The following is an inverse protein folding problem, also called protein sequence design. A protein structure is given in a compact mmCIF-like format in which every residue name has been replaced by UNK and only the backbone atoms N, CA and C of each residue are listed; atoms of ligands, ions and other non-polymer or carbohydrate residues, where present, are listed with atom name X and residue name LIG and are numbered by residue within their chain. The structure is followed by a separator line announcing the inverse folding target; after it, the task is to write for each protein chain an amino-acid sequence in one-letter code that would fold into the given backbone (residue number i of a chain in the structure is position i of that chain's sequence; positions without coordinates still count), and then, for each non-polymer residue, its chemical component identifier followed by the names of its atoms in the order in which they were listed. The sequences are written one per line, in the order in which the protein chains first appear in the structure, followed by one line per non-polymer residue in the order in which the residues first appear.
data_IF_023165557859
#
_entry.id   IF_023165557859
#
_cell.length_a   1.000
_cell.length_b   1.000
_cell.length_c   1.000
_cell.angle_alpha   90.00
_cell.angle_beta   90.00
_cell.angle_gamma   90.00
#
_symmetry.space_group_name_H-M   'P 1'
#
loop_
_entity.id
_entity.type
_entity.pdbx_description
1 polymer ?
#
# COMPACT_ATOMS: atom_id res chain seq x y z
N UNK A 1 63.53 60.17 2.59
CA UNK A 1 62.42 60.33 3.22
C UNK A 1 61.90 59.18 2.75
N UNK A 2 61.67 58.43 4.59
CA UNK A 2 61.47 58.86 5.37
C UNK A 2 60.22 58.58 5.86
N UNK A 3 59.17 58.08 6.65
CA UNK A 3 59.25 57.61 7.86
C UNK A 3 57.60 57.05 8.55
N UNK A 4 57.53 56.32 8.72
CA UNK A 4 55.96 55.93 9.87
C UNK A 4 55.74 57.68 10.53
N UNK A 5 53.99 57.46 10.83
CA UNK A 5 53.41 57.50 12.40
C UNK A 5 52.60 58.06 12.80
N UNK A 6 51.78 57.38 13.47
CA UNK A 6 50.67 58.29 14.38
C UNK A 6 50.37 59.79 14.52
N UNK A 7 48.80 60.06 14.49
CA UNK A 7 49.00 60.74 16.02
C UNK A 7 47.15 60.97 15.83
N UNK A 8 46.22 60.63 17.13
CA UNK A 8 45.59 60.79 18.32
C UNK A 8 46.26 62.18 18.67
N UNK A 9 44.85 62.76 18.67
CA UNK A 9 44.90 63.75 19.58
C UNK A 9 43.50 63.59 20.76
N UNK A 10 43.63 63.79 22.50
CA UNK A 10 43.05 63.20 23.43
C UNK A 10 42.45 64.31 23.80
N UNK A 11 40.72 64.16 24.45
CA UNK A 11 40.54 64.84 25.74
C UNK A 11 39.44 66.29 25.58
N UNK A 12 38.59 65.63 26.49
CA UNK A 12 38.10 66.64 28.00
C UNK A 12 36.94 67.49 27.53
N UNK A 13 35.55 67.65 27.59
CA UNK A 13 35.26 67.45 28.88
C UNK A 13 33.68 67.63 28.41
N UNK A 14 32.60 66.88 29.73
CA UNK A 14 31.63 67.13 30.20
C UNK A 14 30.64 68.08 29.69
N UNK A 15 29.35 67.64 29.66
CA UNK A 15 27.82 67.74 30.14
C UNK A 15 26.78 67.77 29.32
N UNK A 16 26.12 66.18 29.39
CA UNK A 16 24.46 66.52 29.55
C UNK A 16 23.85 65.23 29.86
N UNK A 17 23.67 65.30 30.77
CA UNK A 17 23.14 63.76 31.61
C UNK A 17 21.53 63.61 31.10
N UNK A 18 21.23 62.47 30.79
CA UNK A 18 19.41 62.03 30.53
C UNK A 18 18.74 62.48 29.57
N UNK A 19 18.30 61.44 28.39
CA UNK A 19 16.78 61.20 27.90
C UNK A 19 17.58 59.57 27.10
N UNK A 20 17.75 58.58 27.78
CA UNK A 20 17.59 57.70 26.72
C UNK A 20 17.32 56.33 27.69
N UNK A 21 16.47 55.92 28.66
CA UNK A 21 16.51 55.16 29.56
C UNK A 21 14.86 54.78 29.53
N UNK A 22 13.95 54.93 29.12
CA UNK A 22 12.48 54.51 29.25
C UNK A 22 11.61 54.19 28.19
N UNK A 23 12.03 53.78 26.96
CA UNK A 23 11.64 52.91 25.76
C UNK A 23 11.84 51.61 25.57
N UNK A 24 13.17 51.01 26.10
CA UNK A 24 13.33 49.11 26.12
C UNK A 24 12.72 48.51 27.01
N UNK A 25 11.46 49.09 28.34
CA UNK A 25 11.31 48.27 29.09
C UNK A 25 9.85 48.11 29.01
N UNK A 26 8.96 49.12 27.96
CA UNK A 26 7.40 48.66 28.06
C UNK A 26 7.20 47.59 26.64
N UNK A 27 8.12 47.18 25.77
CA UNK A 27 8.01 46.36 24.66
C UNK A 27 7.65 45.11 25.45
N UNK A 28 9.23 44.50 25.72
CA UNK A 28 9.46 43.25 26.52
C UNK A 28 8.61 43.01 27.36
N UNK A 29 8.04 43.34 28.37
CA UNK A 29 7.19 43.04 29.34
C UNK A 29 5.63 42.99 28.41
N UNK A 30 4.71 43.38 27.59
CA UNK A 30 3.71 43.24 26.45
C UNK A 30 4.26 41.87 25.65
N UNK A 31 5.27 41.70 24.96
CA UNK A 31 5.15 40.36 24.59
C UNK A 31 5.64 39.46 25.09
N UNK A 32 5.82 38.97 26.52
CA UNK A 32 6.19 38.04 27.33
C UNK A 32 4.89 37.77 27.88
N UNK A 33 3.92 38.26 28.11
CA UNK A 33 2.24 37.85 28.52
C UNK A 33 1.71 37.61 27.41
N UNK A 34 2.00 38.35 26.18
CA UNK A 34 1.39 37.55 24.74
C UNK A 34 1.56 36.18 25.09
N UNK A 35 2.86 36.14 25.08
CA UNK A 35 3.25 34.72 25.04
C UNK A 35 2.90 33.63 25.88
N UNK A 36 2.56 33.91 27.02
CA UNK A 36 2.64 33.02 27.98
C UNK A 36 0.84 32.74 28.18
N UNK A 37 0.03 34.24 27.76
CA UNK A 37 -1.17 33.69 27.35
C UNK A 37 -1.93 32.45 26.07
N UNK A 38 -0.65 32.53 25.33
CA UNK A 38 -0.68 32.02 23.99
C UNK A 38 -0.24 30.40 24.60
N UNK A 39 0.79 30.43 24.98
CA UNK A 39 0.97 29.32 25.90
C UNK A 39 0.10 28.26 26.63
N UNK A 40 -0.78 29.65 27.26
CA UNK A 40 -2.06 28.48 28.11
C UNK A 40 -3.11 28.39 27.57
N UNK A 41 -3.18 29.09 26.01
CA UNK A 41 -4.34 28.64 25.56
C UNK A 41 -4.06 27.29 24.82
N UNK A 42 -2.72 27.24 24.43
CA UNK A 42 -2.30 25.46 23.78
C UNK A 42 -2.56 24.71 24.42
N UNK A 43 -1.60 24.95 25.73
CA UNK A 43 -1.78 23.92 27.12
C UNK A 43 -3.45 23.77 27.22
N UNK A 44 -4.76 24.60 27.31
CA UNK A 44 -5.78 24.26 26.82
C UNK A 44 -6.45 23.50 26.49
N UNK A 45 -6.09 23.46 24.88
CA UNK A 45 -6.92 22.65 23.96
C UNK A 45 -6.04 21.43 24.09
N UNK A 46 -4.49 21.25 24.51
CA UNK A 46 -3.99 20.07 24.31
C UNK A 46 -4.52 19.10 25.57
N UNK A 47 -5.33 19.76 26.79
CA UNK A 47 -5.69 19.04 27.72
C UNK A 47 -7.22 19.05 27.44
N UNK A 48 -7.75 19.36 26.40
CA UNK A 48 -9.07 19.37 25.84
C UNK A 48 -9.32 17.44 24.75
N UNK A 49 -8.11 18.18 24.03
CA UNK A 49 -7.84 16.44 23.15
C UNK A 49 -7.21 15.61 24.29
N UNK A 50 -6.83 15.56 25.14
CA UNK A 50 -6.57 14.43 25.82
C UNK A 50 -8.05 13.86 26.66
N UNK A 51 -8.26 14.62 26.97
CA UNK A 51 -9.97 14.39 27.74
C UNK A 51 -11.02 13.70 26.73
N UNK A 52 -10.76 13.76 25.56
CA UNK A 52 -11.28 13.13 24.64
C UNK A 52 -11.16 12.58 23.38
N UNK A 53 -9.63 11.99 24.12
CA UNK A 53 -9.29 10.82 23.38
C UNK A 53 -9.55 9.97 24.95
N UNK A 54 -9.20 10.01 25.94
CA UNK A 54 -9.73 9.74 27.17
C UNK A 54 -11.04 9.04 27.14
N UNK A 55 -12.01 10.08 27.02
CA UNK A 55 -14.01 9.68 26.78
C UNK A 55 -14.11 8.49 25.54
N UNK A 56 -13.08 8.91 24.38
CA UNK A 56 -13.19 7.67 23.20
C UNK A 56 -12.99 6.47 23.22
N UNK A 57 -11.70 6.65 23.86
CA UNK A 57 -11.46 5.08 24.65
C UNK A 57 -11.82 4.26 25.61
N UNK A 58 -12.54 5.19 26.56
CA UNK A 58 -13.04 4.82 27.41
C UNK A 58 -14.88 4.16 26.63
N UNK A 59 -15.55 4.78 25.52
CA UNK A 59 -16.57 4.26 25.33
C UNK A 59 -16.24 3.41 24.05
N UNK A 60 -14.81 2.58 23.65
CA UNK A 60 -14.45 1.99 22.67
C UNK A 60 -14.32 0.47 23.84
N UNK A 61 -13.14 0.95 24.99
CA UNK A 61 -13.47 -0.17 26.25
C UNK A 61 -15.21 -0.93 26.67
N UNK A 62 -15.95 0.22 26.56
CA UNK A 62 -17.44 -0.20 26.90
C UNK A 62 -18.03 -1.09 25.87
N UNK A 63 -17.81 -0.62 24.39
CA UNK A 63 -18.36 -1.64 23.38
C UNK A 63 -17.82 -2.87 23.59
N UNK A 64 -16.45 -2.80 23.78
CA UNK A 64 -15.83 -4.02 23.79
C UNK A 64 -15.80 -4.96 24.39
N UNK A 65 -16.07 -4.90 26.00
CA UNK A 65 -17.12 -5.45 26.76
C UNK A 65 -18.41 -5.89 26.82
N UNK A 66 -19.08 -5.15 26.18
CA UNK A 66 -20.53 -5.30 25.83
C UNK A 66 -20.48 -6.94 24.40
N UNK A 67 -19.63 -6.39 24.02
CA UNK A 67 -19.39 -7.72 22.42
C UNK A 67 -18.92 -8.98 23.48
N UNK A 68 -17.75 -8.93 24.46
CA UNK A 68 -17.14 -9.71 25.26
C UNK A 68 -18.60 -10.36 26.14
N UNK A 69 -19.56 -9.86 26.88
CA UNK A 69 -20.45 -10.30 27.37
C UNK A 69 -21.51 -11.00 26.49
N UNK A 70 -21.79 -10.18 25.47
CA UNK A 70 -22.47 -10.83 24.29
C UNK A 70 -22.38 -12.10 23.81
N UNK A 71 -21.02 -12.29 23.56
CA UNK A 71 -19.99 -13.90 23.57
C UNK A 71 -19.67 -15.13 24.28
N UNK A 72 -19.87 -14.43 25.46
CA UNK A 72 -20.28 -14.92 27.17
C UNK A 72 -21.37 -15.48 27.08
N UNK A 73 -22.70 -14.96 27.22
CA UNK A 73 -23.81 -15.47 26.94
C UNK A 73 -24.40 -16.38 25.86
N UNK A 74 -23.83 -16.16 24.55
CA UNK A 74 -24.03 -17.45 23.33
C UNK A 74 -23.52 -18.42 24.12
N UNK A 75 -22.23 -18.32 24.56
CA UNK A 75 -21.33 -19.65 25.04
C UNK A 75 -21.96 -20.41 25.82
N UNK A 76 -23.08 -19.43 26.85
CA UNK A 76 -23.43 -20.58 28.28
C UNK A 76 -24.41 -20.65 27.43
N UNK A 77 -25.52 -20.20 26.49
CA UNK A 77 -26.89 -20.73 25.98
C UNK A 77 -26.24 -22.19 25.43
N UNK A 78 -25.35 -22.10 24.54
CA UNK A 78 -24.75 -22.98 23.75
C UNK A 78 -24.25 -24.55 24.77
N UNK A 79 -23.73 -23.99 25.83
CA UNK A 79 -22.99 -25.10 27.10
C UNK A 79 -24.54 -25.25 27.85
N UNK A 80 -25.47 -24.20 27.91
CA UNK A 80 -26.71 -25.09 28.72
C UNK A 80 -27.92 -26.07 28.12
N UNK A 81 -27.37 -25.88 26.48
CA UNK A 81 -28.25 -27.04 25.25
C UNK A 81 -27.45 -28.23 25.18
N UNK A 82 -26.37 -28.34 25.40
CA UNK A 82 -25.17 -29.49 25.01
C UNK A 82 -25.40 -29.94 26.77
N UNK A 83 -25.93 -29.17 27.72
CA UNK A 83 -26.13 -30.13 29.14
C UNK A 83 -27.29 -30.76 29.05
N UNK A 84 -28.70 -30.10 28.31
CA UNK A 84 -29.75 -30.42 28.18
C UNK A 84 -29.54 -31.69 27.54
N UNK A 85 -28.82 -31.69 26.52
CA UNK A 85 -28.83 -33.01 25.30
C UNK A 85 -28.16 -34.15 26.30
N UNK A 86 -26.80 -33.93 27.26
CA UNK A 86 -26.26 -34.68 27.64
C UNK A 86 -27.14 -35.35 28.80
N UNK A 87 -27.80 -34.24 29.33
CA UNK A 87 -28.52 -35.12 30.51
C UNK A 87 -30.05 -35.84 30.49
N UNK A 88 -30.48 -35.75 28.98
CA UNK A 88 -31.67 -36.23 28.19
C UNK A 88 -30.93 -38.19 28.29
N UNK A 89 -29.54 -37.78 28.02
CA UNK A 89 -29.28 -39.06 27.11
C UNK A 89 -28.93 -40.14 27.89
N UNK A 90 -28.25 -39.99 29.25
CA UNK A 90 -28.25 -40.47 30.25
C UNK A 90 -29.36 -41.22 31.20
N UNK A 91 -30.47 -41.17 30.99
CA UNK A 91 -32.25 -41.48 31.64
C UNK A 91 -33.05 -41.77 31.08
N UNK A 92 -32.40 -42.81 29.77
CA UNK A 92 -33.47 -43.18 28.94
C UNK A 92 -33.08 -44.41 28.69
N UNK A 93 -31.84 -45.30 29.28
CA UNK A 93 -31.56 -46.39 29.01
C UNK A 93 -31.53 -47.16 29.35
N UNK A 94 -32.85 -47.44 30.63
CA UNK A 94 -33.21 -48.41 31.77
C UNK A 94 -34.57 -48.70 32.00
N UNK A 95 -35.72 -48.03 31.07
CA UNK A 95 -37.26 -48.35 31.24
C UNK A 95 -38.11 -48.80 30.43
N UNK A 96 -37.54 -48.40 28.73
CA UNK A 96 -38.64 -49.07 27.49
C UNK A 96 -38.32 -50.33 26.92
N UNK A 97 -37.19 -51.22 27.32
CA UNK A 97 -36.61 -52.35 26.94
C UNK A 97 -37.78 -52.96 26.83
N UNK A 98 -38.65 -53.19 27.58
CA UNK A 98 -39.73 -54.00 28.16
C UNK A 98 -41.48 -53.95 27.72
N UNK A 99 -41.41 -52.81 27.40
CA UNK A 99 -42.59 -52.27 26.80
C UNK A 99 -42.30 -52.20 25.05
N UNK A 100 -41.43 -52.41 24.59
CA UNK A 100 -41.02 -52.19 22.82
C UNK A 100 -41.70 -53.14 21.61
N UNK A 101 -41.36 -54.92 22.78
CA UNK A 101 -41.18 -56.01 22.41
C UNK A 101 -43.54 -56.50 22.51
N UNK A 102 -44.48 -55.82 23.04
CA UNK A 102 -45.61 -56.14 23.24
C UNK A 102 -46.25 -55.41 22.14
N UNK A 103 -45.88 -54.00 21.96
CA UNK A 103 -45.99 -53.14 20.73
C UNK A 103 -46.15 -53.57 19.34
N UNK A 104 -45.10 -54.42 19.60
CA UNK A 104 -44.58 -54.76 17.82
C UNK A 104 -45.60 -55.76 17.57
N UNK A 105 -45.90 -57.02 18.27
CA UNK A 105 -47.24 -57.72 17.96
C UNK A 105 -48.40 -57.18 17.01
N UNK A 106 -49.07 -55.95 17.85
CA UNK A 106 -50.10 -55.32 17.39
C UNK A 106 -50.41 -54.44 16.45
N UNK A 107 -49.22 -53.74 15.91
CA UNK A 107 -49.07 -53.02 14.74
C UNK A 107 -48.45 -53.76 13.80
N UNK A 108 -48.16 -55.07 13.33
CA UNK A 108 -48.19 -55.92 12.53
C UNK A 108 -49.35 -56.00 11.85
N UNK A 109 -50.66 -55.86 12.29
CA UNK A 109 -51.83 -56.37 11.71
C UNK A 109 -52.82 -54.75 11.33
N UNK A 110 -52.49 -53.51 11.42
CA UNK A 110 -53.26 -52.20 11.20
C UNK A 110 -52.61 -51.65 10.45
N UNK A 111 -51.59 -51.43 9.15
CA UNK A 111 -51.51 -50.86 8.73
C UNK A 111 -50.61 -50.63 6.72
N UNK A 112 -51.40 -50.92 6.77
CA UNK A 112 -51.02 -50.83 4.73
C UNK A 112 -52.38 -49.56 4.25
N UNK A 113 -51.34 -48.59 4.77
CA UNK A 113 -51.87 -47.03 4.42
C UNK A 113 -50.87 -46.25 4.35
N UNK A 114 -50.48 -46.00 3.24
CA UNK A 114 -50.02 -44.89 2.47
C UNK A 114 -50.20 -43.83 3.08
N UNK A 115 -48.58 -43.25 3.82
CA UNK A 115 -48.44 -41.67 4.45
C UNK A 115 -46.66 -41.54 4.39
N UNK A 116 -46.15 -41.64 3.06
CA UNK A 116 -45.18 -41.10 2.94
C UNK A 116 -44.73 -39.96 2.84
N UNK A 117 -43.93 -38.80 3.41
CA UNK A 117 -43.57 -37.82 3.24
C UNK A 117 -43.86 -36.67 2.87
N UNK A 118 -44.99 -35.81 3.68
CA UNK A 118 -45.54 -34.88 2.39
C UNK A 118 -44.30 -33.49 3.28
N UNK A 119 -44.29 -33.48 4.10
CA UNK A 119 -43.39 -32.29 4.71
C UNK A 119 -41.72 -31.91 4.36
N UNK A 120 -41.25 -33.27 4.18
CA UNK A 120 -39.86 -32.86 3.59
C UNK A 120 -39.91 -32.88 1.89
N UNK A 121 -40.99 -33.24 1.37
CA UNK A 121 -40.85 -32.51 -0.31
C UNK A 121 -41.03 -31.50 -0.55
N UNK A 122 -42.16 -30.43 0.58
CA UNK A 122 -42.60 -29.18 0.72
C UNK A 122 -41.18 -28.14 1.34
N UNK A 123 -40.43 -28.41 1.90
CA UNK A 123 -39.38 -27.91 2.36
C UNK A 123 -38.30 -27.97 0.71
N UNK A 124 -37.92 -29.29 0.38
CA UNK A 124 -36.89 -29.22 -1.08
C UNK A 124 -37.88 -28.33 -1.98
N UNK A 125 -39.24 -28.56 -2.35
CA UNK A 125 -39.83 -27.51 -3.00
C UNK A 125 -39.10 -26.29 -2.65
N UNK A 126 -39.34 -25.87 -1.50
CA UNK A 126 -39.03 -24.08 -0.99
C UNK A 126 -37.63 -23.98 -1.08
N UNK A 127 -36.64 -24.54 -0.63
CA UNK A 127 -35.28 -24.65 -1.07
C UNK A 127 -35.02 -24.37 -2.55
N UNK A 128 -35.54 -25.19 -3.47
CA UNK A 128 -35.29 -25.04 -4.88
C UNK A 128 -36.02 -24.06 -5.39
N UNK A 129 -36.79 -23.32 -4.87
CA UNK A 129 -37.37 -22.28 -5.28
C UNK A 129 -36.52 -21.33 -5.15
N UNK A 130 -35.87 -21.29 -4.02
CA UNK A 130 -35.32 -20.37 -3.44
C UNK A 130 -34.10 -20.25 -3.88
N UNK A 131 -33.13 -21.47 -4.15
CA UNK A 131 -31.88 -21.51 -4.94
C UNK A 131 -31.91 -21.06 -6.45
N UNK A 132 -33.47 -21.25 -7.35
CA UNK A 132 -33.93 -20.98 -8.71
C UNK A 132 -33.72 -19.19 -8.42
N UNK A 133 -34.15 -18.72 -7.49
CA UNK A 133 -34.63 -17.34 -7.45
C UNK A 133 -32.96 -16.57 -6.94
N UNK A 134 -31.97 -17.06 -6.35
CA UNK A 134 -30.76 -16.60 -6.19
C UNK A 134 -30.12 -16.71 -7.79
N UNK A 135 -30.22 -17.67 -8.39
CA UNK A 135 -29.69 -17.83 -9.47
C UNK A 135 -29.81 -16.93 -10.23
N UNK A 136 -31.45 -16.91 -10.55
CA UNK A 136 -32.11 -15.81 -11.38
C UNK A 136 -31.75 -14.44 -11.41
N UNK A 137 -31.38 -13.87 -9.75
CA UNK A 137 -31.35 -12.41 -9.43
C UNK A 137 -29.48 -12.29 -9.80
N UNK A 138 -28.90 -13.18 -9.74
CA UNK A 138 -27.34 -13.97 -10.07
C UNK A 138 -27.16 -13.19 -11.79
N UNK A 139 -27.94 -14.37 -12.31
CA UNK A 139 -27.42 -14.17 -13.84
C UNK A 139 -28.16 -12.60 -14.50
N UNK A 140 -28.91 -12.28 -13.56
CA UNK A 140 -29.51 -10.84 -13.93
C UNK A 140 -28.53 -9.60 -13.74
N UNK A 141 -27.93 -9.76 -12.79
CA UNK A 141 -26.73 -8.83 -12.59
C UNK A 141 -25.65 -9.32 -13.41
N UNK A 142 -25.41 -10.65 -13.46
CA UNK A 142 -24.01 -11.08 -14.74
C UNK A 142 -24.31 -10.29 -15.88
N UNK A 143 -25.66 -10.43 -16.50
CA UNK A 143 -26.03 -9.70 -17.70
C UNK A 143 -26.09 -7.88 -17.99
N UNK A 144 -26.16 -7.52 -16.75
CA UNK A 144 -26.18 -6.06 -16.95
C UNK A 144 -24.82 -5.96 -16.44
N UNK A 145 -23.95 -6.55 -15.91
CA UNK A 145 -22.81 -6.28 -15.89
C UNK A 145 -21.76 -6.02 -17.49
N UNK A 146 -22.24 -7.14 -17.92
CA UNK A 146 -21.67 -7.74 -19.03
C UNK A 146 -22.13 -6.59 -19.79
N UNK A 147 -23.63 -5.89 -19.90
CA UNK A 147 -24.25 -4.91 -20.71
C UNK A 147 -23.32 -3.83 -21.06
N UNK A 148 -22.77 -3.22 -19.62
CA UNK A 148 -22.17 -2.20 -19.04
C UNK A 148 -20.81 -2.20 -19.59
N UNK A 149 -20.00 -3.56 -19.36
CA UNK A 149 -18.94 -3.46 -20.21
C UNK A 149 -18.78 -3.62 -21.52
N UNK A 150 -19.75 -4.18 -22.46
CA UNK A 150 -20.26 -4.15 -23.54
C UNK A 150 -20.02 -2.56 -24.34
N UNK A 151 -20.95 -1.74 -23.33
CA UNK A 151 -20.90 -0.25 -23.89
C UNK A 151 -19.75 0.51 -23.38
N UNK A 152 -18.53 -0.09 -23.07
CA UNK A 152 -17.11 0.65 -22.32
C UNK A 152 -16.76 -0.35 -23.80
N UNK A 153 -17.23 -0.93 -24.27
CA UNK A 153 -15.79 -1.59 -24.98
C UNK A 153 -16.08 -1.02 -26.54
N UNK A 154 -17.91 -1.31 -26.69
CA UNK A 154 -18.13 -0.62 -27.87
C UNK A 154 -18.85 0.73 -27.78
N UNK A 155 -18.63 1.47 -27.16
CA UNK A 155 -19.37 2.77 -26.98
C UNK A 155 -18.43 3.82 -28.06
N UNK A 156 -18.92 5.13 -28.00
CA UNK A 156 -18.62 6.04 -28.33
C UNK A 156 -17.48 6.67 -28.00
N UNK A 157 -16.63 7.03 -26.83
CA UNK A 157 -15.82 6.81 -26.76
C UNK A 157 -14.84 5.82 -26.47
N UNK A 158 -13.65 6.63 -27.32
CA UNK A 158 -12.24 5.67 -27.90
C UNK A 158 -11.60 5.45 -26.44
N UNK A 159 -10.98 7.22 -26.08
CA UNK A 159 -10.53 7.06 -24.42
C UNK A 159 -11.34 6.69 -23.34
N UNK A 160 -12.21 6.08 -23.02
CA UNK A 160 -13.01 5.16 -21.85
C UNK A 160 -12.72 3.76 -22.06
N UNK A 161 -13.15 3.51 -23.12
CA UNK A 161 -12.65 1.81 -23.91
C UNK A 161 -10.88 1.62 -23.36
N UNK A 162 -10.05 2.53 -23.97
CA UNK A 162 -8.87 2.24 -23.96
C UNK A 162 -8.51 2.12 -22.57
N UNK A 163 -9.06 3.03 -21.74
CA UNK A 163 -8.12 3.25 -20.93
C UNK A 163 -8.87 1.58 -19.60
N UNK A 164 -10.33 1.61 -20.23
CA UNK A 164 -11.07 0.05 -19.53
C UNK A 164 -9.98 -0.67 -19.66
N UNK A 165 -9.63 -1.77 -21.08
CA UNK A 165 -8.75 -2.31 -21.62
C UNK A 165 -7.39 -2.12 -20.88
N UNK A 166 -6.91 -0.95 -20.84
CA UNK A 166 -5.18 -1.18 -20.43
C UNK A 166 -5.58 -1.42 -18.21
N UNK A 167 -5.92 -0.75 -18.12
CA UNK A 167 -6.92 -1.17 -16.64
C UNK A 167 -7.18 -2.42 -16.41
N UNK A 168 -7.82 -3.45 -16.99
CA UNK A 168 -8.15 -4.56 -16.65
C UNK A 168 -7.44 -5.78 -17.18
N UNK A 169 -6.43 -5.21 -18.43
CA UNK A 169 -5.81 -5.86 -18.88
C UNK A 169 -4.03 -5.86 -18.04
N UNK A 170 -3.65 -4.96 -17.12
CA UNK A 170 -3.24 -5.14 -16.32
C UNK A 170 -3.48 -5.50 -14.80
N UNK A 171 -4.58 -6.04 -14.62
CA UNK A 171 -5.39 -6.63 -13.51
C UNK A 171 -4.96 -7.86 -14.02
N UNK A 172 -5.13 -8.87 -12.60
CA UNK A 172 -4.67 -10.43 -13.12
C UNK A 172 -5.65 -11.15 -12.86
N UNK A 173 -7.19 -10.65 -12.20
CA UNK A 173 -8.41 -11.40 -12.31
C UNK A 173 -9.03 -10.53 -13.65
N UNK A 174 -9.15 -9.15 -13.98
CA UNK A 174 -9.26 -8.31 -15.25
C UNK A 174 -9.81 -8.52 -16.26
N UNK A 175 -8.35 -9.37 -17.00
CA UNK A 175 -8.33 -9.81 -18.43
C UNK A 175 -9.60 -10.04 -18.89
N UNK A 176 -10.36 -11.38 -18.68
CA UNK A 176 -11.43 -11.59 -19.59
C UNK A 176 -12.61 -10.46 -19.89
N UNK A 177 -12.72 -9.42 -19.53
CA UNK A 177 -13.47 -8.24 -19.37
C UNK A 177 -13.16 -7.35 -20.63
N UNK A 178 -11.94 -7.75 -21.24
CA UNK A 178 -11.36 -7.04 -22.07
C UNK A 178 -10.95 -8.11 -23.44
N UNK A 179 -10.79 -9.81 -23.35
CA UNK A 179 -10.35 -10.74 -24.47
C UNK A 179 -11.57 -11.36 -24.72
N UNK A 180 -12.88 -11.09 -24.20
CA UNK A 180 -14.14 -11.78 -24.62
C UNK A 180 -14.99 -10.78 -25.37
N UNK A 181 -14.02 -9.32 -25.80
CA UNK A 181 -14.52 -8.71 -26.86
C UNK A 181 -14.32 -8.14 -27.85
N UNK A 182 -12.58 -8.57 -28.13
CA UNK A 182 -11.44 -8.11 -28.75
C UNK A 182 -10.23 -9.09 -28.73
N UNK A 183 -9.63 -9.33 -29.95
CA UNK A 183 -8.53 -10.26 -30.16
C UNK A 183 -7.39 -9.77 -29.49
N UNK A 184 -6.57 -10.04 -29.31
CA UNK A 184 -5.00 -10.02 -28.60
C UNK A 184 -4.29 -8.98 -29.62
N UNK A 185 -4.58 -9.23 -31.19
CA UNK A 185 -4.36 -8.03 -31.81
C UNK A 185 -4.61 -6.82 -31.54
N UNK A 186 -6.10 -6.63 -31.04
CA UNK A 186 -6.87 -5.48 -30.98
C UNK A 186 -6.24 -4.84 -29.57
N UNK A 187 -6.37 -6.12 -28.86
CA UNK A 187 -5.62 -5.22 -27.50
C UNK A 187 -4.83 -4.94 -27.69
N UNK A 188 -3.51 -5.29 -28.34
CA UNK A 188 -2.07 -4.94 -28.44
C UNK A 188 -2.08 -3.87 -29.16
N UNK A 189 -3.01 -3.71 -30.25
CA UNK A 189 -2.77 -2.50 -30.96
C UNK A 189 -3.29 -0.66 -29.88
N UNK A 190 -4.78 -1.26 -29.25
CA UNK A 190 -5.12 -0.02 -27.80
C UNK A 190 -4.27 -0.19 -27.23
N UNK A 191 -3.34 -0.60 -26.67
CA UNK A 191 -2.53 -0.92 -25.84
C UNK A 191 -0.98 -0.18 -26.15
N UNK A 192 -0.56 -0.25 -27.52
CA UNK A 192 -0.05 0.67 -27.86
C UNK A 192 0.48 1.88 -28.16
N UNK A 193 -0.77 2.59 -27.86
CA UNK A 193 -1.18 3.49 -28.02
C UNK A 193 -1.08 4.30 -26.51
N UNK A 194 -1.35 3.55 -25.34
CA UNK A 194 -0.94 4.12 -23.88
C UNK A 194 0.08 3.19 -23.74
N UNK A 195 1.33 3.93 -24.10
CA UNK A 195 2.16 3.21 -23.28
C UNK A 195 3.67 4.21 -22.86
N UNK A 196 4.51 3.33 -22.33
CA UNK A 196 5.32 3.94 -21.87
C UNK A 196 6.81 3.80 -22.94
N UNK A 197 7.40 5.02 -23.19
CA UNK A 197 8.72 4.34 -23.91
C UNK A 197 10.34 4.55 -23.54
N UNK A 198 10.69 3.13 -23.34
CA UNK A 198 11.92 2.85 -22.54
C UNK A 198 12.86 3.73 -23.14
N UNK A 199 13.47 4.21 -21.83
CA UNK A 199 14.88 5.46 -22.27
C UNK A 199 15.91 4.33 -22.18
N UNK A 200 16.94 4.73 -22.68
CA UNK A 200 18.13 4.07 -23.65
C UNK A 200 19.15 4.34 -21.94
N UNK A 201 18.78 5.44 -21.20
CA UNK A 201 19.86 6.50 -20.84
C UNK A 201 19.50 6.07 -19.07
N UNK A 202 20.57 6.33 -18.63
CA UNK A 202 20.78 5.61 -17.35
C UNK A 202 21.20 6.63 -16.32
N UNK A 203 20.52 6.97 -15.39
CA UNK A 203 20.87 7.51 -14.25
C UNK A 203 22.56 8.08 -14.14
N UNK A 204 22.68 9.71 -14.70
CA UNK A 204 24.15 10.15 -14.44
C UNK A 204 24.12 10.87 -12.59
N UNK A 205 25.01 10.26 -12.14
CA UNK A 205 24.71 9.88 -10.37
C UNK A 205 25.46 11.49 -9.78
N UNK A 206 26.11 12.17 -10.97
CA UNK A 206 26.72 13.75 -10.33
C UNK A 206 25.36 14.56 -10.11
N UNK A 207 24.23 14.14 -10.45
CA UNK A 207 23.25 15.26 -10.72
C UNK A 207 22.33 15.14 -9.21
N UNK A 208 22.94 14.35 -8.33
CA UNK A 208 22.12 14.08 -6.97
C UNK A 208 23.57 14.54 -6.03
N UNK A 209 23.12 15.18 -5.24
CA UNK A 209 24.29 15.79 -4.44
C UNK A 209 24.31 15.09 -3.00
N UNK A 210 24.65 13.53 -3.12
CA UNK A 210 24.44 12.61 -1.36
C UNK A 210 25.91 13.37 -0.78
N UNK A 211 25.33 14.78 0.01
CA UNK A 211 26.58 15.56 0.99
C UNK A 211 26.20 14.79 2.04
N UNK A 212 27.24 14.79 3.24
CA UNK A 212 26.55 15.02 4.55
C UNK A 212 26.49 16.30 4.99
N UNK A 213 26.78 17.11 4.43
CA UNK A 213 26.71 18.74 4.62
C UNK A 213 25.11 19.22 3.76
N UNK A 214 24.64 18.41 2.95
CA UNK A 214 23.09 18.35 2.60
C UNK A 214 22.26 17.89 3.67
N UNK A 215 22.66 16.80 4.30
CA UNK A 215 21.90 16.00 4.93
C UNK A 215 21.88 16.78 6.78
N UNK A 216 23.57 17.38 7.10
CA UNK A 216 23.49 18.14 8.21
C UNK A 216 22.49 19.58 8.02
N UNK A 217 22.13 20.12 6.70
CA UNK A 217 21.63 21.32 7.03
C UNK A 217 20.14 21.22 7.02
N UNK A 218 19.37 19.95 6.71
CA UNK A 218 18.68 19.38 6.95
C UNK A 218 18.38 18.74 8.73
N UNK A 219 19.19 19.58 9.39
CA UNK A 219 19.43 18.84 11.15
C UNK A 219 17.56 19.17 11.81
N UNK A 220 16.83 20.19 11.39
CA UNK A 220 15.83 20.40 11.83
C UNK A 220 14.52 19.31 11.14
N UNK A 221 14.75 18.38 9.78
CA UNK A 221 13.70 17.93 9.40
C UNK A 221 13.48 16.86 10.25
N UNK A 222 12.13 16.17 10.09
CA UNK A 222 12.09 15.35 10.60
C UNK A 222 12.53 14.12 9.37
N UNK A 223 13.38 12.68 9.57
CA UNK A 223 14.00 11.94 8.90
C UNK A 223 13.09 11.05 8.25
N UNK A 224 11.97 11.21 8.65
CA UNK A 224 10.87 10.88 6.89
C UNK A 224 9.71 11.32 7.48
N UNK A 225 9.02 11.78 6.57
CA UNK A 225 7.68 12.74 6.56
C UNK A 225 6.89 11.90 5.91
N UNK A 226 5.68 11.15 5.94
CA UNK A 226 4.47 11.29 5.34
C UNK A 226 3.58 11.68 4.77
N UNK A 227 3.20 12.55 3.69
CA UNK A 227 2.52 13.06 3.18
C UNK A 227 0.96 12.36 2.27
N UNK A 228 -0.24 13.21 2.62
CA UNK A 228 -1.18 12.41 2.12
C UNK A 228 -1.20 12.82 0.51
N UNK A 229 -1.52 12.21 -0.34
CA UNK A 229 -1.42 12.45 -2.03
C UNK A 229 -3.48 12.00 -2.24
N UNK A 230 -3.67 13.41 -2.71
CA UNK A 230 -5.05 13.26 -2.68
C UNK A 230 -5.73 13.88 -4.57
N UNK A 231 -6.20 13.81 -5.43
CA UNK A 231 -6.50 14.04 -6.72
C UNK A 231 -8.37 13.72 -6.50
N UNK A 232 -8.51 13.86 -7.88
CA UNK A 232 -9.61 13.83 -8.20
C UNK A 232 -10.56 12.51 -8.82
N UNK A 233 -9.87 11.30 -8.83
CA UNK A 233 -9.47 10.20 -9.15
C UNK A 233 -8.41 9.14 -8.72
N UNK A 234 -7.70 9.76 -7.47
CA UNK A 234 -6.93 8.97 -7.17
C UNK A 234 -6.55 9.11 -5.63
N UNK A 235 -5.72 8.88 -4.49
CA UNK A 235 -5.63 8.92 -3.34
C UNK A 235 -4.34 7.99 -2.57
N UNK A 236 -3.71 8.48 -1.97
CA UNK A 236 -2.76 7.31 -1.78
C UNK A 236 -1.77 8.57 -0.15
N UNK A 237 -0.72 7.90 -0.57
CA UNK A 237 0.52 8.47 0.36
C UNK A 237 2.04 8.30 -0.03
N UNK A 238 2.79 9.52 -0.02
CA UNK A 238 4.37 10.03 -0.18
C UNK A 238 5.17 9.85 0.91
N UNK A 239 6.09 8.69 1.20
CA UNK A 239 7.36 8.73 1.84
C UNK A 239 8.26 9.63 1.61
N UNK A 240 8.81 10.63 1.95
CA UNK A 240 9.69 11.26 2.01
C UNK A 240 11.15 10.98 3.17
N UNK A 241 12.03 10.30 2.22
CA UNK A 241 13.32 9.88 3.58
C UNK A 241 14.39 10.48 3.08
N UNK A 242 14.32 11.44 4.17
CA UNK A 242 15.83 12.44 3.79
C UNK A 242 16.90 11.89 3.83
N UNK A 243 17.33 10.91 4.33
CA UNK A 243 18.32 9.99 4.46
C UNK A 243 18.50 8.61 3.19
N UNK A 244 18.85 9.04 2.17
CA UNK A 244 19.40 7.74 1.53
C UNK A 244 19.79 6.38 1.87
N UNK A 245 20.67 6.67 2.66
CA UNK A 245 22.00 6.02 3.40
C UNK A 245 20.80 4.65 4.02
N UNK A 246 19.50 4.88 4.51
CA UNK A 246 18.82 4.17 5.17
C UNK A 246 17.55 3.02 4.33
N UNK A 247 18.11 3.58 3.10
CA UNK A 247 17.07 3.40 1.79
C UNK A 247 18.17 1.61 1.20
N UNK A 248 17.14 0.09 1.14
CA UNK A 248 17.88 -0.68 0.72
C UNK A 248 16.46 -1.79 0.05
N UNK A 249 17.07 -2.56 -0.19
CA UNK A 249 16.34 -3.91 -1.31
C UNK A 249 16.24 -4.99 -0.12
N UNK A 250 15.42 -5.28 0.79
CA UNK A 250 15.22 -6.24 1.46
C UNK A 250 14.79 -7.29 0.62
N UNK A 251 15.08 -8.60 0.90
CA UNK A 251 14.51 -10.01 0.21
C UNK A 251 13.70 -10.92 1.66
N UNK A 252 12.52 -11.41 0.76
CA UNK A 252 12.01 -13.06 1.48
C UNK A 252 12.73 -13.72 2.11
N UNK A 253 14.15 -13.85 1.04
CA UNK A 253 14.73 -15.23 1.52
C UNK A 253 15.21 -15.88 0.47
N UNK A 254 15.27 -17.37 -0.12
CA UNK A 254 15.09 -18.19 -0.72
C UNK A 254 14.14 -17.85 -1.83
N UNK A 255 14.73 -18.27 -3.36
CA UNK A 255 13.87 -17.63 -4.21
C UNK A 255 13.35 -19.31 -5.23
N UNK A 256 12.44 -19.17 -5.73
CA UNK A 256 12.06 -19.91 -7.02
C UNK A 256 10.81 -20.94 -6.46
N UNK A 257 10.43 -21.59 -7.30
CA UNK A 257 8.75 -22.19 -7.04
C UNK A 257 8.29 -22.98 -5.86
N UNK A 258 9.65 -23.34 -5.29
CA UNK A 258 9.49 -24.20 -3.84
C UNK A 258 9.65 -23.68 -2.60
N UNK A 259 9.66 -21.62 -2.73
CA UNK A 259 10.05 -21.32 -1.85
C UNK A 259 8.77 -20.29 -1.83
N UNK A 260 8.13 -20.05 -0.72
CA UNK A 260 7.80 -18.83 -0.56
C UNK A 260 7.99 -17.34 -0.58
N UNK A 261 7.22 -16.36 -1.15
CA UNK A 261 7.88 -15.27 -0.77
C UNK A 261 7.47 -14.71 0.57
N UNK A 262 7.45 -13.52 0.94
CA UNK A 262 6.98 -12.88 2.15
C UNK A 262 5.76 -11.79 2.08
N UNK A 263 5.55 -11.53 3.48
CA UNK A 263 4.98 -9.79 3.12
C UNK A 263 5.84 -9.10 3.04
N UNK A 264 5.50 -7.53 3.13
CA UNK A 264 5.67 -6.89 2.98
C UNK A 264 6.50 -6.70 4.45
N UNK A 265 5.06 -6.79 5.63
CA UNK A 265 5.35 -6.26 7.14
C UNK A 265 5.93 -7.69 8.00
N UNK A 266 6.25 -8.77 6.93
CA UNK A 266 7.39 -9.86 7.23
C UNK A 266 8.76 -9.83 7.02
N UNK A 267 8.43 -8.85 5.57
CA UNK A 267 10.08 -8.80 4.85
C UNK A 267 10.67 -7.24 5.84
N UNK A 268 9.67 -6.10 6.36
CA UNK A 268 10.29 -5.32 7.08
C UNK A 268 10.80 -5.43 8.79
N UNK A 269 9.72 -6.38 9.47
CA UNK A 269 10.47 -7.11 10.68
C UNK A 269 11.45 -7.84 10.49
N UNK A 270 11.67 -9.00 9.50
CA UNK A 270 12.71 -9.22 9.47
C UNK A 270 14.28 -8.48 9.01
N UNK A 271 14.37 -7.33 9.06
CA UNK A 271 15.10 -6.39 8.90
C UNK A 271 15.15 -5.51 9.73
N UNK A 272 14.41 -5.08 10.87
CA UNK A 272 14.08 -3.98 11.79
C UNK A 272 13.50 -2.89 10.73
N UNK A 273 12.92 -2.81 9.78
CA UNK A 273 12.29 -1.43 9.32
C UNK A 273 11.61 -0.88 9.99
N UNK A 274 11.55 0.30 9.82
CA UNK A 274 10.15 1.55 10.07
C UNK A 274 9.04 1.55 9.09
N UNK A 275 9.77 2.06 7.96
CA UNK A 275 8.85 2.09 6.84
C UNK A 275 9.29 0.89 5.59
N UNK A 276 8.43 0.44 4.87
CA UNK A 276 8.67 -0.67 3.52
C UNK A 276 7.54 -0.32 3.02
N UNK A 277 7.26 -0.76 1.55
CA UNK A 277 6.98 -0.69 0.36
C UNK A 277 7.37 -1.98 -0.15
N UNK A 278 6.18 -2.62 -0.87
CA UNK A 278 6.62 -3.65 -2.43
C UNK A 278 7.67 -3.19 -3.09
N UNK A 279 8.13 -4.23 -3.52
CA UNK A 279 9.57 -4.08 -4.45
C UNK A 279 9.41 -4.45 -6.22
N UNK A 280 10.32 -5.32 -6.55
CA UNK A 280 9.80 -5.81 -8.13
C UNK A 280 9.02 -6.98 -8.30
N UNK A 281 9.49 -6.98 -9.30
CA UNK A 281 8.29 -7.79 -10.40
C UNK A 281 8.45 -9.77 -9.53
N UNK A 282 7.61 -10.26 -9.89
CA UNK A 282 7.60 -11.79 -9.80
C UNK A 282 6.78 -12.60 -10.52
N UNK A 283 6.75 -13.74 -10.06
CA UNK A 283 6.23 -14.61 -11.12
C UNK A 283 4.71 -15.15 -10.57
N UNK A 284 3.62 -14.89 -10.77
CA UNK A 284 2.28 -14.89 -10.74
C UNK A 284 1.47 -15.46 -11.70
N UNK A 285 1.23 -16.68 -12.28
CA UNK A 285 0.80 -17.18 -13.68
C UNK A 285 -0.49 -17.62 -12.79
N UNK A 286 -1.42 -16.76 -13.69
CA UNK A 286 -2.56 -16.94 -12.83
C UNK A 286 -3.28 -16.40 -12.15
N UNK A 287 -2.78 -14.93 -11.34
CA UNK A 287 -2.60 -14.60 -10.10
C UNK A 287 -2.25 -14.87 -8.76
N UNK A 288 -2.23 -16.50 -9.12
CA UNK A 288 -2.15 -17.23 -7.71
C UNK A 288 -0.62 -17.74 -7.43
N UNK A 289 0.49 -17.09 -7.70
CA UNK A 289 1.58 -17.21 -7.33
C UNK A 289 2.27 -16.66 -5.96
N UNK A 290 3.16 -18.09 -5.96
CA UNK A 290 3.42 -17.85 -4.33
C UNK A 290 4.17 -16.79 -3.75
N UNK A 291 4.65 -16.16 -5.01
CA UNK A 291 5.63 -14.53 -4.50
C UNK A 291 7.27 -15.08 -4.45
N UNK A 292 7.57 -16.18 -4.58
CA UNK A 292 8.91 -16.35 -4.63
C UNK A 292 9.90 -16.80 -5.26
N UNK A 293 9.56 -16.37 -6.48
CA UNK A 293 10.28 -16.24 -7.83
C UNK A 293 10.85 -14.39 -8.53
N UNK A 294 11.32 -14.15 -8.04
CA UNK A 294 11.66 -12.57 -9.10
C UNK A 294 11.62 -12.92 -10.55
N UNK A 295 10.80 -11.85 -11.08
CA UNK A 295 11.07 -12.03 -12.65
C UNK A 295 12.25 -11.39 -13.21
N UNK A 296 13.08 -10.21 -12.28
CA UNK A 296 14.11 -9.95 -13.11
C UNK A 296 15.77 -10.16 -12.14
N UNK A 297 16.18 -9.10 -11.56
CA UNK A 297 17.44 -8.97 -10.98
C UNK A 297 17.12 -8.91 -9.55
N UNK A 298 17.82 -9.20 -8.66
CA UNK A 298 17.86 -9.12 -7.47
C UNK A 298 19.28 -9.11 -6.85
N UNK A 299 20.08 -7.64 -6.37
CA UNK A 299 21.08 -7.67 -5.83
C UNK A 299 20.57 -7.35 -4.60
N UNK A 300 21.23 -7.28 -3.56
CA UNK A 300 21.28 -6.82 -2.15
C UNK A 300 22.91 -7.20 -1.37
N UNK A 301 22.74 -6.21 -0.94
CA UNK A 301 23.91 -6.24 -0.28
C UNK A 301 25.51 -6.83 -0.68
N UNK A 302 25.33 -5.66 -2.08
CA UNK A 302 26.65 -6.05 -3.36
C UNK A 302 26.52 -7.28 -3.66
N UNK A 303 25.41 -8.06 -3.83
CA UNK A 303 25.75 -9.65 -4.22
C UNK A 303 24.72 -9.86 -5.24
N UNK A 304 24.57 -10.53 -6.08
CA UNK A 304 23.48 -11.10 -7.41
C UNK A 304 23.15 -11.95 -6.37
N UNK A 305 21.60 -11.88 -5.99
CA UNK A 305 21.16 -13.21 -5.09
C UNK A 305 20.35 -13.45 -5.94
N UNK A 306 19.54 -13.25 -7.21
CA UNK A 306 19.06 -13.42 -8.48
C UNK A 306 19.41 -13.00 -9.47
N UNK A 307 18.37 -13.82 -10.67
CA UNK A 307 18.79 -13.41 -12.23
C UNK A 307 20.34 -13.72 -12.67
N UNK A 308 21.10 -13.39 -13.36
CA UNK A 308 21.92 -13.63 -14.89
C UNK A 308 23.24 -12.07 -14.80
N UNK A 309 24.00 -12.77 -14.99
CA UNK A 309 25.35 -11.56 -14.78
C UNK A 309 25.06 -11.00 -16.69
N UNK A 310 24.50 -11.68 -17.39
CA UNK A 310 24.80 -11.24 -18.52
C UNK A 310 23.21 -11.11 -19.41
N UNK A 311 22.16 -11.42 -18.71
CA UNK A 311 20.88 -11.00 -19.05
C UNK A 311 20.79 -9.41 -18.63
N UNK A 312 19.99 -8.67 -19.89
CA UNK A 312 19.98 -7.01 -19.52
C UNK A 312 18.83 -6.84 -18.98
N UNK A 313 18.53 -6.37 -17.92
CA UNK A 313 17.08 -6.12 -16.91
C UNK A 313 17.23 -4.36 -16.97
N UNK A 314 15.77 -3.84 -16.71
CA UNK A 314 15.36 -2.93 -16.54
C UNK A 314 15.64 -2.38 -14.71
N UNK A 315 17.30 -2.14 -14.55
CA UNK A 315 17.84 -2.11 -12.73
C UNK A 315 16.78 -0.75 -12.52
N UNK A 316 16.13 -1.02 -11.09
CA UNK A 316 16.23 0.41 -10.17
C UNK A 316 17.29 -0.30 -8.98
N UNK A 317 18.06 0.48 -8.48
CA UNK A 317 18.47 0.48 -7.68
C UNK A 317 19.50 1.87 -6.75
N UNK A 318 19.97 1.24 -5.79
CA UNK A 318 21.36 2.02 -5.51
C UNK A 318 22.67 1.68 -5.36
N UNK A 319 22.92 2.42 -5.74
CA UNK A 319 24.85 2.61 -5.72
C UNK A 319 25.44 2.79 -4.51
N UNK A 320 26.78 2.43 -4.06
CA UNK A 320 27.31 2.59 -2.90
C UNK A 320 27.49 4.56 -2.38
N UNK A 321 26.88 4.87 -3.32
CA UNK A 321 27.08 6.48 -2.84
C UNK A 321 25.45 7.03 -2.26
N UNK A 322 24.43 5.87 -2.80
CA UNK A 322 23.01 5.74 -2.88
C UNK A 322 22.34 6.71 -3.31
N UNK A 323 22.84 6.94 -4.79
CA UNK A 323 22.36 7.16 -5.81
C UNK A 323 21.02 6.06 -6.16
N UNK A 324 20.18 6.70 -6.44
CA UNK A 324 18.73 6.00 -7.32
C UNK A 324 19.23 5.97 -8.66
N UNK A 325 20.22 4.67 -8.94
CA UNK A 325 20.09 4.55 -10.17
C UNK A 325 18.82 3.30 -11.19
N UNK A 326 18.49 3.96 -12.50
CA UNK A 326 17.55 3.44 -13.05
C UNK A 326 18.13 3.66 -14.25
N UNK A 327 17.86 2.26 -15.16
CA UNK A 327 17.92 2.25 -16.52
C UNK A 327 18.17 1.26 -16.96
N UNK A 328 18.87 0.46 -18.06
CA UNK A 328 19.09 -0.82 -18.70
C UNK A 328 20.69 -1.52 -18.77
N UNK A 329 20.60 -2.38 -17.76
CA UNK A 329 22.31 -2.92 -17.71
C UNK A 329 21.87 -4.23 -17.52
N UNK A 330 23.34 -5.07 -17.76
CA UNK A 330 23.13 -6.09 -17.47
C UNK A 330 23.91 -6.37 -16.10
N UNK A 331 23.32 -7.54 -15.52
CA UNK A 331 24.03 -8.15 -13.46
C UNK A 331 25.26 -7.94 -13.67
N UNK A 332 26.17 -7.70 -14.70
CA UNK A 332 27.48 -7.26 -14.65
C UNK A 332 27.66 -6.08 -14.47
N UNK A 333 27.27 -5.24 -15.63
CA UNK A 333 27.30 -3.43 -15.69
C UNK A 333 27.12 -3.08 -14.16
N UNK A 334 25.45 -3.67 -13.39
CA UNK A 334 25.38 -3.45 -12.31
C UNK A 334 25.92 -3.42 -11.04
N UNK A 335 26.47 -4.44 -11.46
CA UNK A 335 27.79 -4.82 -10.23
C UNK A 335 29.11 -3.63 -10.04
N UNK A 336 29.78 -3.64 -11.47
CA UNK A 336 30.60 -3.10 -11.81
C UNK A 336 30.67 -1.62 -11.44
N UNK A 337 29.64 -1.27 -11.99
CA UNK A 337 28.80 0.01 -11.37
C UNK A 337 28.71 0.82 -9.39
N UNK A 338 28.65 -0.71 -9.22
CA UNK A 338 28.94 -0.56 -7.64
C UNK A 338 27.73 -0.92 -7.36
N UNK A 339 26.76 -1.17 -7.35
CA UNK A 339 25.29 -1.51 -7.24
C UNK A 339 24.80 -2.13 -5.80
N UNK A 340 24.73 -1.96 -4.82
CA UNK A 340 24.76 -2.31 -3.43
C UNK A 340 23.21 -3.32 -3.45
N UNK A 341 22.23 -2.99 -3.79
CA UNK A 341 20.88 -2.77 -3.73
C UNK A 341 20.25 -2.64 -4.98
N UNK A 342 19.54 -3.84 -5.82
CA UNK A 342 18.80 -3.66 -6.68
C UNK A 342 17.44 -4.49 -6.89
N UNK A 343 16.54 -4.22 -7.33
CA UNK A 343 15.78 -5.09 -8.05
C UNK A 343 15.14 -4.52 -9.79
N UNK A 344 13.92 -5.52 -10.32
CA UNK A 344 13.62 -5.34 -11.46
C UNK A 344 12.14 -4.94 -11.55
N UNK A 345 11.66 -3.65 -11.95
CA UNK A 345 10.51 -3.85 -12.33
C UNK A 345 10.25 -3.04 -13.69
N UNK A 346 8.98 -1.86 -13.86
CA UNK A 346 8.96 -0.69 -14.79
C UNK A 346 7.82 -0.32 -14.83
N UNK A 347 7.73 0.45 -15.75
CA UNK A 347 8.63 1.31 -16.48
C UNK A 347 9.49 2.74 -15.85
N UNK A 348 10.84 2.48 -16.10
CA UNK A 348 11.35 3.73 -15.84
C UNK A 348 10.59 4.86 -16.39
N UNK A 349 10.30 5.87 -15.16
CA UNK A 349 9.75 6.94 -15.44
C UNK A 349 10.40 8.08 -15.79
N UNK A 350 11.42 8.78 -14.91
CA UNK A 350 11.63 10.14 -15.06
C UNK A 350 13.69 9.57 -14.99
N UNK A 351 14.30 10.17 -15.69
CA UNK A 351 15.55 9.58 -15.86
C UNK A 351 16.22 11.33 -15.78
N UNK A 352 17.17 11.46 -14.76
CA UNK A 352 18.01 13.04 -15.41
C UNK A 352 17.32 13.63 -15.25
N UNK A 353 16.50 14.26 -14.74
CA UNK A 353 15.59 15.57 -14.49
C UNK A 353 14.44 15.25 -15.48
N UNK A 354 14.51 14.37 -16.47
CA UNK A 354 13.53 14.16 -17.80
C UNK A 354 12.56 13.29 -17.50
N UNK A 355 11.08 13.99 -17.64
CA UNK A 355 10.26 12.77 -17.92
C UNK A 355 10.12 11.55 -19.01
N UNK A 356 10.24 10.49 -19.33
CA UNK A 356 10.67 9.80 -20.50
C UNK A 356 9.39 9.86 -21.29
N UNK A 357 9.12 9.55 -22.26
CA UNK A 357 7.90 9.89 -23.20
C UNK A 357 6.67 8.71 -23.04
N UNK A 358 6.07 9.61 -22.78
CA UNK A 358 4.41 8.94 -22.57
C UNK A 358 3.44 9.12 -23.51
N UNK A 359 3.12 7.90 -24.08
CA UNK A 359 1.93 8.09 -25.36
C UNK A 359 0.58 7.90 -24.32
N UNK A 360 -0.30 8.92 -24.57
CA UNK A 360 -1.97 8.65 -23.70
C UNK A 360 -1.61 8.80 -22.67
N UNK A 361 -2.22 7.85 -21.71
CA UNK A 361 -2.03 7.28 -20.51
C UNK A 361 -0.70 7.28 -19.70
N UNK A 362 -0.28 6.43 -20.79
CA UNK A 362 1.11 5.38 -20.18
C UNK A 362 0.69 4.12 -20.32
N UNK A 363 -0.44 3.75 -19.23
CA UNK A 363 -1.26 2.99 -18.65
C UNK A 363 -2.47 2.93 -18.32
N UNK A 364 -3.45 1.69 -17.69
CA UNK A 364 -4.68 1.76 -17.19
C UNK A 364 -4.60 2.28 -15.54
N UNK A 365 -5.56 3.07 -14.93
CA UNK A 365 -5.81 3.58 -14.08
C UNK A 365 -5.70 1.79 -12.96
N UNK A 366 -4.63 2.09 -11.93
CA UNK A 366 -4.37 1.13 -10.90
C UNK A 366 -3.82 1.98 -9.85
N UNK A 367 -3.97 0.96 -8.18
CA UNK A 367 -2.79 0.96 -7.50
C UNK A 367 -1.73 0.79 -8.30
N UNK A 368 -0.92 1.92 -7.85
CA UNK A 368 0.61 1.99 -7.92
C UNK A 368 1.50 2.00 -7.11
N UNK A 369 2.86 1.49 -7.03
CA UNK A 369 3.79 2.21 -6.27
C UNK A 369 5.12 2.43 -7.05
N UNK A 370 5.54 3.71 -6.57
CA UNK A 370 6.86 4.10 -7.33
C UNK A 370 7.74 4.28 -6.35
N UNK A 371 8.84 4.46 -6.82
CA UNK A 371 10.04 5.06 -6.36
C UNK A 371 11.06 6.28 -7.06
N UNK A 372 11.37 7.62 -6.50
CA UNK A 372 12.35 8.21 -6.89
C UNK A 372 13.31 8.70 -6.01
N UNK A 373 14.16 9.63 -6.34
CA UNK A 373 15.28 10.55 -5.61
C UNK A 373 15.37 11.77 -6.43
N UNK A 374 15.25 12.82 -5.73
CA UNK A 374 15.43 14.41 -5.65
C UNK A 374 16.92 14.59 -5.75
N UNK A 375 17.30 15.59 -6.63
CA UNK A 375 18.89 16.63 -6.84
C UNK A 375 19.30 16.57 -5.18
N UNK A 376 19.12 16.82 -4.08
CA UNK A 376 19.25 17.11 -2.72
C UNK A 376 19.47 15.57 -2.04
N UNK A 377 19.19 13.96 -2.38
CA UNK A 377 19.62 12.82 -2.45
C UNK A 377 18.55 12.30 -1.38
N UNK A 378 17.14 12.88 -1.27
CA UNK A 378 15.93 12.31 -0.53
C UNK A 378 14.87 11.41 -1.19
N UNK A 379 14.79 10.55 -0.58
CA UNK A 379 14.11 8.82 -1.79
C UNK A 379 12.35 9.21 -1.86
N UNK A 380 11.88 9.11 -2.43
CA UNK A 380 10.35 9.19 -2.63
C UNK A 380 9.91 8.08 -2.96
N UNK A 381 9.04 7.68 -1.81
CA UNK A 381 8.29 6.51 -1.70
C UNK A 381 6.73 6.74 -2.11
N UNK A 382 6.04 6.62 -3.12
CA UNK A 382 4.52 6.77 -3.58
C UNK A 382 3.86 5.67 -3.45
N UNK A 383 2.61 5.42 -2.82
CA UNK A 383 1.70 4.60 -2.83
C UNK A 383 0.56 4.80 -3.21
N UNK A 384 -0.34 4.74 -4.39
CA UNK A 384 -1.53 5.30 -4.69
C UNK A 384 -2.53 3.69 -4.38
N UNK A 385 -3.69 3.88 -3.71
CA UNK A 385 -4.79 2.96 -3.48
C UNK A 385 -5.25 2.97 -5.15
N UNK A 386 -6.21 1.59 -5.41
CA UNK A 386 -7.15 1.91 -6.27
C UNK A 386 -8.24 0.54 -5.98
N UNK A 387 -8.22 0.56 -7.25
CA UNK A 387 -9.54 -0.76 -7.40
C UNK A 387 -10.78 -0.66 -6.35
N UNK A 388 -11.35 0.93 -5.68
CA UNK A 388 -11.70 0.43 -4.43
C UNK A 388 -12.96 1.89 -5.00
N UNK A 389 -14.18 1.68 -4.04
CA UNK A 389 -15.54 2.33 -4.30
C UNK A 389 -14.61 4.42 -4.29
N UNK A 390 -14.04 4.73 -3.33
CA UNK A 390 -13.22 5.93 -3.18
C UNK A 390 -12.48 6.32 -4.26
N UNK A 391 -11.76 5.46 -4.61
CA UNK A 391 -10.54 5.64 -5.43
C UNK A 391 -10.53 4.28 -6.36
N UNK A 392 -10.21 5.45 -8.05
CA UNK A 392 -9.76 3.98 -9.10
C UNK A 392 -8.29 3.72 -9.04
N UNK A 393 -7.49 4.64 -9.05
CA UNK A 393 -6.18 4.18 -9.04
C UNK A 393 -5.34 5.81 -9.85
N UNK A 394 -4.37 4.86 -10.49
CA UNK A 394 -3.41 6.25 -11.07
C UNK A 394 -2.79 5.38 -12.44
N UNK A 395 -2.78 6.36 -13.49
CA UNK A 395 -2.23 6.17 -14.87
C UNK A 395 -0.77 6.53 -14.52
N UNK A 396 0.25 5.60 -15.17
CA UNK A 396 1.76 6.18 -15.06
C UNK A 396 2.34 7.86 -15.53
N UNK A 397 1.28 8.60 -16.46
CA UNK A 397 1.21 9.93 -16.39
C UNK A 397 0.87 10.18 -15.02
N UNK A 398 -0.15 10.19 -13.87
CA UNK A 398 -0.36 10.70 -12.97
C UNK A 398 1.06 10.60 -11.77
N UNK A 399 1.41 9.59 -12.13
CA UNK A 399 2.57 9.19 -11.21
C UNK A 399 4.08 10.10 -11.49
N UNK A 400 4.11 9.97 -13.17
CA UNK A 400 5.44 10.57 -13.42
C UNK A 400 4.78 12.40 -12.90
N UNK A 401 3.77 12.93 -13.35
CA UNK A 401 3.15 14.14 -12.86
C UNK A 401 3.64 14.73 -11.07
N UNK A 402 3.09 13.50 -10.08
CA UNK A 402 3.27 13.31 -8.49
C UNK A 402 4.82 13.40 -8.60
N UNK A 403 5.31 12.66 -8.97
CA UNK A 403 7.31 12.93 -8.76
C UNK A 403 7.71 14.07 -9.48
N UNK A 404 7.37 14.74 -10.48
CA UNK A 404 7.82 15.53 -10.28
C UNK A 404 7.92 16.70 -9.79
N UNK A 405 6.60 16.98 -9.01
CA UNK A 405 5.76 17.68 -7.99
C UNK A 405 6.84 17.74 -7.25
N UNK A 406 6.66 17.04 -6.75
CA UNK A 406 7.77 16.64 -5.61
C UNK A 406 9.49 16.70 -5.75
N UNK A 407 9.51 17.27 -7.25
CA UNK A 407 11.26 17.11 -7.44
C UNK A 407 12.00 16.25 -7.73
N UNK A 408 11.45 14.86 -7.75
CA UNK A 408 12.30 13.75 -8.05
C UNK A 408 13.18 13.91 -9.79
N UNK A 409 14.63 13.72 -9.41
CA UNK A 409 15.40 13.50 -10.25
C UNK A 409 15.19 12.57 -12.02
N UNK A 410 15.39 11.19 -10.68
CA UNK A 410 15.00 9.63 -11.37
C UNK A 410 13.71 9.19 -10.32
N UNK A 411 12.95 8.54 -11.51
CA UNK A 411 11.57 7.75 -10.77
C UNK A 411 11.77 6.31 -11.63
N UNK A 412 10.96 5.48 -10.87
CA UNK A 412 10.68 4.48 -11.79
C UNK A 412 9.62 3.58 -10.99
N UNK A 413 8.62 2.78 -11.61
CA UNK A 413 7.46 2.25 -11.12
C UNK A 413 7.86 1.15 -10.57
N UNK A 414 7.36 0.24 -9.65
CA UNK A 414 7.99 -0.32 -8.85
C UNK A 414 6.19 -1.55 -8.69
N UNK A 415 6.29 -2.92 -8.49
CA UNK A 415 5.30 -3.68 -8.52
C UNK A 415 4.13 -3.00 -7.81
N UNK A 416 2.50 -3.49 -8.44
CA UNK A 416 1.78 -2.18 -8.33
C UNK A 416 0.05 -3.50 -8.14
N UNK A 417 -1.19 -3.18 -8.27
CA UNK A 417 -2.21 -3.45 -7.91
C UNK A 417 -2.28 -4.09 -6.56
N UNK A 418 -2.43 -5.08 -6.56
CA UNK A 418 -2.61 -6.17 -5.28
C UNK A 418 -1.35 -6.33 -4.36
N UNK A 419 -0.44 -5.79 -4.69
CA UNK A 419 0.86 -5.73 -3.97
C UNK A 419 1.13 -4.41 -3.79
N UNK A 420 0.38 -3.33 -3.83
CA UNK A 420 0.43 -1.80 -3.62
C UNK A 420 0.08 -1.83 -1.95
N UNK A 421 1.75 -1.70 -1.00
CA UNK A 421 1.26 -1.48 0.14
C UNK A 421 2.37 -0.41 0.44
N UNK A 422 1.78 0.54 1.79
CA UNK A 422 3.04 1.02 2.23
C UNK A 422 2.85 0.32 4.05
N UNK A 423 3.84 0.01 4.73
CA UNK A 423 3.91 0.12 6.28
C UNK A 423 4.75 0.67 6.66
N UNK A 424 4.13 1.39 7.64
CA UNK A 424 5.01 2.39 9.09
C UNK A 424 4.51 1.67 10.27
N UNK A 425 5.76 1.07 10.87
CA UNK A 425 6.09 0.89 12.38
C UNK A 425 5.19 -0.25 12.78
N UNK A 426 4.67 -1.06 12.25
CA UNK A 426 3.71 -2.24 12.66
C UNK A 426 2.46 -2.57 11.78
N UNK A 427 2.15 -1.47 10.99
CA UNK A 427 0.97 -0.99 10.53
C UNK A 427 1.08 -1.19 8.85
N UNK A 428 -0.16 -0.92 8.28
CA UNK A 428 -0.18 -0.74 6.72
C UNK A 428 -1.07 0.49 7.14
N UNK A 429 -0.62 1.57 6.63
CA UNK A 429 -1.28 2.91 6.30
C UNK A 429 -1.66 3.64 5.26
N UNK A 430 -1.88 2.60 4.22
CA UNK A 430 -3.00 2.60 2.95
C UNK A 430 -3.86 1.39 2.54
N UNK A 431 -4.73 1.93 2.07
CA UNK A 431 -5.56 0.50 1.40
C UNK A 431 -5.66 -0.24 0.45
N UNK A 432 -4.94 -1.74 0.96
CA UNK A 432 -4.50 -2.52 -0.30
C UNK A 432 -5.71 -2.80 -0.86
N UNK A 433 -5.56 -3.23 -2.51
CA UNK A 433 -6.98 -3.59 -3.34
C UNK A 433 -6.67 -5.18 -2.99
N UNK A 434 -6.33 -5.95 -2.32
CA UNK A 434 -6.49 -7.15 -2.27
C UNK A 434 -7.33 -7.70 -1.49
N UNK A 435 -8.31 -8.59 -1.61
CA UNK A 435 -9.79 -8.96 -0.60
C UNK A 435 -8.67 -10.18 0.30
N UNK A 436 -7.45 -10.64 0.26
CA UNK A 436 -7.28 -11.94 0.96
C UNK A 436 -5.97 -11.26 1.67
N UNK A 437 -5.76 -9.63 1.50
CA UNK A 437 -4.99 -8.83 2.43
C UNK A 437 -3.45 -9.25 1.42
N UNK A 438 -2.15 -8.78 2.13
CA UNK A 438 -0.87 -8.18 1.57
C UNK A 438 -0.77 -9.09 0.87
N UNK A 439 0.02 -8.96 -0.24
CA UNK A 439 0.75 -10.39 -1.12
C UNK A 439 2.25 -11.12 -0.52
N UNK A 440 2.55 -12.13 -0.66
CA UNK A 440 3.84 -12.61 -0.65
C UNK A 440 4.61 -11.91 -1.74
N UNK A 441 5.97 -11.69 -1.64
CA UNK A 441 6.52 -11.02 -2.61
C UNK A 441 7.82 -10.97 -2.05
N UNK A 442 8.59 -11.36 -3.01
CA UNK A 442 10.29 -11.61 -3.16
C UNK A 442 11.03 -10.58 -2.83
N UNK A 443 10.86 -9.37 -2.91
CA UNK A 443 11.55 -7.97 -2.71
C UNK A 443 10.76 -7.17 -2.06
N UNK A 444 11.11 -6.25 -0.73
CA UNK A 444 10.36 -5.18 -0.35
C UNK A 444 11.64 -3.81 -0.64
N UNK A 445 10.89 -2.60 -0.50
CA UNK A 445 11.71 -1.30 -0.32
C UNK A 445 11.96 -1.21 0.93
N UNK A 446 12.43 -1.26 1.60
CA UNK A 446 13.05 -0.80 3.40
C UNK A 446 13.60 0.16 3.61
N UNK A 447 13.15 0.70 4.54
CA UNK A 447 14.03 1.85 5.56
C UNK A 447 14.48 1.82 6.95
N UNK A 448 15.61 1.26 7.23
CA UNK A 448 16.35 1.39 8.50
C UNK A 448 17.12 2.78 9.16
#
# INVERSE_FOLDING_TARGET
MGIEDKGVCNNDSSETIEIVELAEIGENQEVGVIAKNEEQEVIGEEQEQVIIAENQEQEVIGEEQEVEAIAKNQDQEVTDEVEKLGAAQEYTDTRETNKLNDLEIETRQNSKGHTYNKKSKTLKKILVRTMVSIITVILLLFINLMGVVTIINYGPSETVRDLFVDSVMESSAGKILATSFFSDEKIAEIRAVNSVVSSSEVTDSNLIAVSQTAIEAQANVKPIEIKDIVSSTYKGKMAIVHDPSRVTVGVSGNYGGSNSGKTVKEIAQSYNAVIAVNGGGFEDEGGVGNGGTPTGIVISEGKLKYGSLTTLYEVIGFDKENVLVVGRMTGKQALDRGIRDALCFGPILIVNGTSVTINGSGSGVNPRTAIGQRADGAILLLVIDGRQANTMGATYSDIVDVMLEYGAVNAANLDGGSSTVLYDNGEYINNNSSINGPRNIPTSIIVR
#
